data_IF_570138277699
#
_entry.id   IF_570138277699
#
_cell.length_a   1.000
_cell.length_b   1.000
_cell.length_c   1.000
_cell.angle_alpha   90.00
_cell.angle_beta   90.00
_cell.angle_gamma   90.00
#
_symmetry.space_group_name_H-M   'P 1'
#
loop_
_entity.id
_entity.type
_entity.pdbx_description
1 polymer ?
#
# COMPACT_ATOMS: atom_id res chain seq x y z
N UNK A 1 -0.47 -14.42 -36.10
CA UNK A 1 0.63 -13.74 -35.25
C UNK A 1 0.35 -14.23 -33.94
N UNK A 2 1.26 -15.07 -33.44
CA UNK A 2 1.28 -15.25 -32.13
C UNK A 2 1.27 -14.45 -31.08
N UNK A 3 0.59 -14.05 -30.17
CA UNK A 3 0.40 -13.31 -29.30
C UNK A 3 1.70 -13.03 -28.10
N UNK A 4 2.00 -11.91 -28.24
CA UNK A 4 3.97 -11.94 -27.36
C UNK A 4 2.85 -12.42 -25.66
N UNK A 5 3.45 -13.19 -25.25
CA UNK A 5 2.92 -13.51 -24.14
C UNK A 5 3.75 -12.50 -22.95
N UNK A 6 3.21 -11.62 -22.37
CA UNK A 6 3.45 -10.66 -21.30
C UNK A 6 3.62 -11.49 -20.09
N UNK A 7 5.15 -10.96 -19.53
CA UNK A 7 5.28 -11.22 -18.49
C UNK A 7 5.18 -10.62 -17.69
N UNK A 8 5.35 -10.23 -16.09
CA UNK A 8 5.78 -9.69 -15.16
C UNK A 8 7.04 -9.86 -14.49
N UNK A 9 8.36 -8.92 -14.57
CA UNK A 9 9.36 -9.29 -13.28
C UNK A 9 9.45 -8.55 -12.49
N UNK A 10 10.07 -8.93 -11.54
CA UNK A 10 10.42 -7.87 -10.34
C UNK A 10 11.62 -8.14 -10.25
N UNK A 11 12.34 -7.17 -10.44
CA UNK A 11 13.42 -6.81 -10.57
C UNK A 11 14.12 -5.61 -9.20
N UNK A 12 15.55 -5.15 -9.20
CA UNK A 12 15.61 -4.11 -8.59
C UNK A 12 15.76 -4.71 -6.75
N UNK A 13 17.05 -5.38 -6.47
CA UNK A 13 16.88 -6.38 -5.18
C UNK A 13 18.17 -5.23 -4.61
N UNK A 14 18.59 -4.39 -5.21
CA UNK A 14 19.66 -4.04 -4.68
C UNK A 14 19.47 -3.17 -3.05
N UNK A 15 18.25 -3.01 -2.41
CA UNK A 15 17.13 -2.49 -1.50
C UNK A 15 16.86 -3.47 -0.75
N UNK A 16 17.00 -4.52 -1.07
CA UNK A 16 16.48 -6.22 -0.76
C UNK A 16 17.38 -6.69 1.12
N UNK A 17 16.76 -6.41 2.20
CA UNK A 17 17.52 -6.87 3.35
C UNK A 17 16.95 -8.60 3.57
N UNK A 18 18.46 -8.86 4.28
CA UNK A 18 17.96 -10.20 4.26
C UNK A 18 17.27 -10.45 6.00
N UNK A 19 16.85 -11.61 6.25
CA UNK A 19 16.13 -11.99 7.77
C UNK A 19 17.19 -12.09 8.26
N UNK A 20 17.03 -11.57 9.52
CA UNK A 20 17.59 -11.45 10.79
C UNK A 20 18.76 -10.37 10.66
N UNK A 21 18.96 -10.07 9.51
CA UNK A 21 19.93 -8.75 9.58
C UNK A 21 19.34 -7.60 10.34
N UNK A 22 20.68 -7.19 11.39
CA UNK A 22 20.18 -5.70 12.14
C UNK A 22 20.00 -4.93 10.83
N UNK A 23 18.63 -4.18 10.62
CA UNK A 23 17.97 -3.33 10.03
C UNK A 23 19.14 -2.03 10.40
N UNK A 24 19.76 -1.75 9.79
CA UNK A 24 20.59 0.01 10.29
C UNK A 24 18.96 0.88 9.40
N UNK A 25 18.08 1.07 10.05
CA UNK A 25 16.82 2.03 9.59
C UNK A 25 17.37 3.28 8.86
N UNK A 26 17.93 2.98 7.86
CA UNK A 26 17.95 4.13 6.71
C UNK A 26 16.94 5.25 6.93
N UNK A 27 17.34 6.01 7.93
CA UNK A 27 15.68 6.64 8.45
C UNK A 27 15.82 7.90 7.43
N UNK A 28 16.22 7.51 5.97
CA UNK A 28 16.23 8.35 5.03
C UNK A 28 14.95 7.60 4.50
N UNK A 29 13.78 7.92 4.53
CA UNK A 29 11.99 8.25 3.71
C UNK A 29 12.43 7.63 2.32
N UNK A 30 13.16 6.93 1.92
CA UNK A 30 13.40 6.24 0.67
C UNK A 30 11.93 5.33 -0.21
N UNK A 31 11.25 4.70 0.72
CA UNK A 31 9.41 4.48 0.55
C UNK A 31 9.18 5.91 -0.60
N UNK A 32 8.77 4.80 -1.86
CA UNK A 32 7.81 6.23 -2.15
C UNK A 32 6.31 6.40 -2.01
N UNK A 33 6.02 7.30 -1.35
CA UNK A 33 4.82 7.63 -0.41
C UNK A 33 3.77 6.81 -1.00
N UNK A 34 3.25 6.79 -2.05
CA UNK A 34 1.92 6.36 -2.37
C UNK A 34 1.95 4.54 -2.42
N UNK A 35 2.76 3.87 -2.41
CA UNK A 35 3.45 2.46 -1.85
C UNK A 35 3.90 1.99 -1.16
N UNK A 36 4.22 3.37 0.56
CA UNK A 36 4.34 2.59 1.60
C UNK A 36 3.20 1.85 2.42
N UNK A 37 3.71 0.96 3.28
CA UNK A 37 2.17 0.40 4.21
C UNK A 37 2.38 1.57 5.22
N UNK A 38 1.02 1.41 5.63
CA UNK A 38 0.29 2.16 6.72
C UNK A 38 0.94 2.03 7.89
N UNK A 39 1.85 1.04 8.69
CA UNK A 39 2.60 1.30 9.85
C UNK A 39 3.67 2.01 9.25
N UNK A 40 4.22 1.90 8.30
CA UNK A 40 5.91 3.22 7.93
C UNK A 40 4.98 4.23 7.76
N UNK A 41 3.87 4.58 7.43
CA UNK A 41 3.67 6.19 7.44
C UNK A 41 2.98 6.75 8.42
N UNK A 42 2.86 5.91 9.49
CA UNK A 42 2.96 6.30 11.58
C UNK A 42 3.96 7.12 11.68
N UNK A 43 4.11 8.16 12.41
CA UNK A 43 4.78 9.11 12.88
C UNK A 43 5.94 8.14 13.75
N UNK A 44 5.65 6.67 14.41
CA UNK A 44 6.66 5.73 14.40
C UNK A 44 7.37 5.34 13.37
N UNK A 45 6.76 5.25 11.89
CA UNK A 45 7.23 4.64 10.78
C UNK A 45 8.27 5.34 10.12
N UNK A 46 7.46 6.99 10.05
CA UNK A 46 8.44 8.10 9.89
C UNK A 46 9.69 8.28 10.44
N UNK A 47 9.47 8.16 11.93
CA UNK A 47 10.53 8.50 12.77
C UNK A 47 11.95 7.19 12.89
N UNK A 48 11.81 5.79 11.88
CA UNK A 48 12.30 4.64 11.46
C UNK A 48 12.33 3.85 12.82
N UNK A 49 11.25 3.83 13.59
CA UNK A 49 11.08 3.07 15.05
C UNK A 49 10.33 1.96 14.55
N UNK A 50 9.45 1.89 13.48
CA UNK A 50 9.06 0.02 13.05
C UNK A 50 10.15 0.02 12.27
N UNK A 51 10.23 -1.55 12.70
CA UNK A 51 11.19 -2.60 11.83
C UNK A 51 10.20 -3.00 10.48
N UNK A 52 11.13 -2.50 9.47
CA UNK A 52 10.36 -3.06 8.29
C UNK A 52 10.42 -4.86 7.99
N UNK A 53 9.32 -5.31 8.07
CA UNK A 53 9.03 -6.67 7.91
C UNK A 53 8.51 -6.88 6.66
N UNK A 54 8.45 -8.41 6.22
CA UNK A 54 7.75 -9.00 4.61
C UNK A 54 6.28 -8.50 4.44
N UNK A 55 6.02 -8.20 5.12
CA UNK A 55 4.44 -7.89 5.46
C UNK A 55 3.98 -6.45 4.67
N UNK A 56 5.31 -5.39 4.85
CA UNK A 56 5.15 -4.08 4.55
C UNK A 56 5.20 -4.46 2.59
N UNK A 57 6.44 -4.83 2.65
CA UNK A 57 6.31 -5.02 0.94
C UNK A 57 5.20 -5.92 0.49
N UNK A 58 4.51 -6.70 0.95
CA UNK A 58 3.12 -7.25 0.25
C UNK A 58 1.99 -5.99 0.15
N UNK A 59 1.95 -5.55 1.54
CA UNK A 59 0.99 -4.19 1.23
C UNK A 59 1.83 -3.46 0.28
N UNK A 60 2.90 -2.87 0.10
CA UNK A 60 3.19 -2.30 -0.68
C UNK A 60 2.81 -2.48 -2.32
N UNK A 61 2.97 -3.91 -2.46
CA UNK A 61 2.84 -4.99 -3.86
C UNK A 61 1.54 -4.26 -4.03
N UNK A 62 0.37 -5.02 -3.09
CA UNK A 62 -1.38 -4.49 -2.94
C UNK A 62 -1.16 -2.77 -3.69
N UNK A 63 -0.63 -2.02 -3.14
CA UNK A 63 -0.99 -0.31 -3.34
C UNK A 63 0.07 -0.03 -4.45
N UNK A 64 0.70 -0.73 -5.14
CA UNK A 64 1.18 -0.68 -6.65
C UNK A 64 -0.07 -1.15 -7.92
N UNK A 65 -0.74 -2.55 -7.23
CA UNK A 65 -1.80 -2.80 -8.09
C UNK A 65 -3.06 -1.74 -8.02
N UNK A 66 -3.28 -1.53 -6.99
CA UNK A 66 -4.22 -0.36 -6.70
C UNK A 66 -4.00 0.88 -7.53
N UNK A 67 -2.97 1.55 -7.44
CA UNK A 67 -2.39 2.15 -8.07
C UNK A 67 -2.84 1.84 -9.34
N UNK A 68 -2.11 1.18 -10.32
CA UNK A 68 -2.21 1.31 -11.56
C UNK A 68 -3.69 0.92 -12.33
N UNK A 69 -4.74 -0.04 -11.39
CA UNK A 69 -5.82 0.08 -11.75
C UNK A 69 -6.36 1.09 -11.53
N UNK A 70 -6.19 2.07 -10.90
CA UNK A 70 -7.38 3.43 -11.20
C UNK A 70 -6.56 4.55 -11.74
N UNK A 71 -5.23 4.17 -12.57
CA UNK A 71 -4.32 5.31 -13.19
C UNK A 71 -4.15 5.02 -14.19
N UNK A 72 -4.84 3.61 -15.18
CA UNK A 72 -4.66 4.12 -16.43
C UNK A 72 -5.87 3.35 -16.56
N UNK A 73 -6.53 3.54 -17.91
CA UNK A 73 -8.23 3.25 -18.02
C UNK A 73 -7.85 3.18 -19.90
N UNK A 74 -8.17 2.38 -20.07
CA UNK A 74 -8.07 1.64 -21.69
C UNK A 74 -6.36 2.03 -22.26
N UNK A 75 -5.34 1.95 -21.63
CA UNK A 75 -4.14 1.67 -21.70
C UNK A 75 -3.95 3.42 -21.86
N UNK A 76 -4.72 4.14 -21.61
CA UNK A 76 -3.99 5.61 -21.15
C UNK A 76 -4.76 6.16 -19.92
N UNK A 77 -3.41 7.05 -19.59
CA UNK A 77 -2.94 7.06 -18.08
C UNK A 77 -4.17 8.37 -17.55
N UNK A 78 -4.51 8.09 -16.68
CA UNK A 78 -5.74 9.27 -16.30
C UNK A 78 -5.57 10.48 -16.27
N UNK A 79 -6.13 12.02 -16.70
CA UNK A 79 -5.76 12.95 -16.28
C UNK A 79 -5.96 13.50 -15.60
N UNK A 80 -7.22 13.60 -14.66
CA UNK A 80 -7.46 13.73 -12.82
C UNK A 80 -7.30 11.98 -12.27
N UNK A 81 -5.83 11.96 -11.65
CA UNK A 81 -5.71 10.15 -11.30
C UNK A 81 -6.38 10.74 -9.94
N UNK A 82 -6.89 9.54 -9.72
CA UNK A 82 -7.43 9.12 -8.20
C UNK A 82 -6.01 8.98 -7.06
N UNK A 83 -6.11 9.24 -5.64
CA UNK A 83 -5.02 9.25 -5.14
C UNK A 83 -4.34 9.82 -4.94
N UNK A 84 -4.65 11.57 -6.24
CA UNK A 84 -3.60 12.54 -5.77
C UNK A 84 -3.12 12.98 -4.31
N UNK A 85 -3.98 12.63 -2.93
CA UNK A 85 -3.45 13.01 -1.27
C UNK A 85 -3.00 11.89 -1.06
N UNK A 86 -2.39 10.78 -1.76
CA UNK A 86 -1.16 9.86 -1.48
C UNK A 86 0.21 10.37 -1.70
N UNK A 87 0.32 10.93 -2.22
CA UNK A 87 1.19 11.99 -2.87
C UNK A 87 1.55 13.09 -2.13
N UNK A 88 0.74 13.77 -1.06
CA UNK A 88 1.00 15.35 -0.54
C UNK A 88 1.30 14.71 0.74
N UNK A 89 1.69 14.12 1.25
CA UNK A 89 2.71 13.93 2.55
C UNK A 89 2.04 12.19 2.98
N UNK A 90 2.98 11.74 4.58
CA UNK A 90 2.88 10.49 4.99
C UNK A 90 1.39 10.46 5.89
N UNK A 91 0.64 12.14 6.16
CA UNK A 91 -0.53 11.84 7.10
C UNK A 91 -1.48 11.65 5.94
N UNK A 92 -1.39 12.68 5.39
CA UNK A 92 -2.50 12.62 4.12
C UNK A 92 -2.76 11.12 3.64
N UNK A 93 -1.51 10.78 2.89
CA UNK A 93 -1.54 9.02 2.09
C UNK A 93 -2.21 8.12 3.38
N UNK A 94 -2.03 8.47 4.55
CA UNK A 94 -2.80 7.23 5.74
C UNK A 94 -3.85 7.49 5.74
N UNK A 95 -3.97 9.12 5.46
CA UNK A 95 -5.82 8.99 6.14
C UNK A 95 -6.43 8.62 4.27
N UNK A 96 -5.96 8.82 3.72
CA UNK A 96 -6.14 9.01 2.15
C UNK A 96 -6.65 7.06 2.00
N UNK A 97 -5.88 6.40 2.18
CA UNK A 97 -5.23 4.70 2.26
C UNK A 97 -6.09 3.71 3.22
N UNK A 98 -6.29 4.41 4.64
CA UNK A 98 -7.33 4.18 5.85
C UNK A 98 -8.30 4.14 5.30
N UNK A 99 -9.04 5.77 4.58
CA UNK A 99 -10.71 5.89 3.98
C UNK A 99 -10.53 4.74 2.61
N UNK A 100 -9.79 4.35 1.95
CA UNK A 100 -10.17 3.26 0.93
C UNK A 100 -10.40 2.31 1.47
N UNK A 101 -9.32 1.32 2.29
CA UNK A 101 -9.64 0.51 2.84
C UNK A 101 -11.01 0.02 3.97
N UNK A 102 -11.61 0.84 4.49
CA UNK A 102 -12.73 1.22 5.69
C UNK A 102 -13.74 2.00 4.84
N UNK A 103 -14.04 2.50 3.70
CA UNK A 103 -15.34 3.00 3.19
C UNK A 103 -16.22 2.27 2.84
N UNK A 104 -15.91 1.11 2.55
CA UNK A 104 -16.84 -0.20 2.24
C UNK A 104 -17.05 -1.60 3.26
N UNK A 105 -17.30 -1.07 4.26
CA UNK A 105 -17.43 -1.84 5.61
C UNK A 105 -18.78 -1.26 5.63
N UNK A 106 -19.83 -1.85 5.42
CA UNK A 106 -21.16 -1.82 6.08
C UNK A 106 -20.92 -2.57 6.90
N UNK A 107 -21.00 -1.92 8.26
CA UNK A 107 -21.12 -3.01 9.59
C UNK A 107 -22.37 -3.74 9.67
N UNK A 108 -22.13 -4.76 9.37
CA UNK A 108 -22.80 -6.08 10.00
C UNK A 108 -23.02 -6.06 11.17
N UNK A 109 -24.64 -5.28 11.81
CA UNK A 109 -24.91 -5.28 13.62
C UNK A 109 -25.17 -6.70 13.51
N UNK A 110 -24.24 -6.96 14.88
CA UNK A 110 -24.36 -8.50 15.48
C UNK A 110 -25.67 -9.07 15.68
N UNK A 111 -25.73 -10.08 14.76
CA UNK A 111 -27.27 -10.83 14.68
C UNK A 111 -27.62 -11.16 16.36
N UNK A 112 -28.44 -9.86 16.58
CA UNK A 112 -28.97 -10.35 18.48
C UNK A 112 -29.78 -11.44 18.03
N UNK A 113 -28.99 -12.64 18.90
CA UNK A 113 -29.96 -13.89 19.61
C UNK A 113 -31.14 -13.52 19.74
N UNK A 114 -32.26 -13.58 18.84
CA UNK A 114 -33.25 -13.58 19.28
C UNK A 114 -33.34 -14.62 20.05
N UNK A 115 -33.60 -15.46 21.04
CA UNK A 115 -33.68 -16.24 22.00
C UNK A 115 -35.26 -15.98 21.88
N UNK A 116 -36.29 -17.14 21.97
CA UNK A 116 -37.23 -17.49 21.71
C UNK A 116 -37.58 -17.20 23.42
N UNK A 117 -38.38 -16.90 23.31
CA UNK A 117 -39.86 -16.46 25.03
C UNK A 117 -38.66 -16.47 26.16
#
# INVERSE_FOLDING_TARGET
MDGDEIFGVLNDFDLATMVGAKHVANSEWTGTLPFMALDLLTRKGCNGEVEHLYRHDLESFLWVLVWITFRFQNGKLVEDPPFWEWTQGPGACFTAKAAFLYKNTEIVEPLIEQRPN
#
